data_IF_460671354043
#
_entry.id   IF_460671354043
#
_cell.length_a   1.000
_cell.length_b   1.000
_cell.length_c   1.000
_cell.angle_alpha   90.00
_cell.angle_beta   90.00
_cell.angle_gamma   90.00
#
_symmetry.space_group_name_H-M   'P 1'
#
loop_
_entity.id
_entity.type
_entity.pdbx_description
1 polymer ?
#
# COMPACT_ATOMS: atom_id res chain seq x y z
N UNK A 1 -28.09 -25.80 -43.78
CA UNK A 1 -25.98 -25.25 -44.16
C UNK A 1 -25.46 -24.19 -43.33
N UNK A 2 -24.88 -25.31 -42.65
CA UNK A 2 -23.54 -24.54 -41.78
C UNK A 2 -23.67 -23.11 -41.15
N UNK A 3 -24.05 -22.57 -40.07
CA UNK A 3 -23.13 -21.48 -39.05
C UNK A 3 -21.87 -21.27 -38.96
N UNK A 4 -21.46 -20.25 -39.36
CA UNK A 4 -19.65 -19.74 -38.82
C UNK A 4 -20.11 -19.25 -38.04
N UNK A 5 -19.71 -19.10 -36.44
CA UNK A 5 -19.23 -18.44 -35.78
C UNK A 5 -18.32 -17.80 -35.49
N UNK A 6 -18.14 -16.92 -34.70
CA UNK A 6 -16.40 -15.92 -34.38
C UNK A 6 -17.22 -15.60 -33.28
N UNK A 7 -16.62 -16.05 -31.52
CA UNK A 7 -16.77 -15.75 -30.45
C UNK A 7 -15.50 -15.18 -30.71
N UNK A 8 -15.36 -13.92 -30.65
CA UNK A 8 -13.75 -12.63 -29.74
C UNK A 8 -14.22 -12.78 -28.07
N UNK A 9 -13.49 -13.60 -27.73
CA UNK A 9 -13.69 -13.23 -25.96
C UNK A 9 -12.58 -11.85 -25.94
N UNK A 10 -13.66 -10.89 -25.73
CA UNK A 10 -12.02 -9.78 -24.47
C UNK A 10 -12.92 -9.61 -23.21
N UNK A 11 -11.91 -9.94 -22.42
CA UNK A 11 -12.45 -9.77 -20.97
C UNK A 11 -12.17 -8.22 -20.57
N UNK A 12 -13.45 -7.74 -20.60
CA UNK A 12 -13.22 -6.17 -19.87
C UNK A 12 -12.94 -6.67 -18.87
N UNK A 13 -11.99 -5.82 -18.09
CA UNK A 13 -11.87 -5.77 -16.81
C UNK A 13 -12.94 -5.29 -15.65
N UNK A 14 -13.19 -5.68 -14.92
CA UNK A 14 -14.41 -5.63 -13.78
C UNK A 14 -13.83 -4.20 -13.37
N UNK A 15 -13.91 -3.20 -13.16
CA UNK A 15 -14.22 -1.79 -12.92
C UNK A 15 -15.17 -2.25 -11.69
N UNK A 16 -14.65 -2.59 -10.28
CA UNK A 16 -14.80 -2.50 -9.45
C UNK A 16 -15.30 -0.87 -8.82
N UNK A 17 -16.50 -0.46 -8.63
CA UNK A 17 -16.84 0.55 -8.31
C UNK A 17 -15.90 1.24 -6.73
N UNK A 18 -15.06 2.66 -6.87
CA UNK A 18 -14.96 3.33 -5.79
C UNK A 18 -16.13 4.77 -5.82
N UNK A 19 -16.97 3.90 -4.61
CA UNK A 19 -18.07 5.28 -4.21
C UNK A 19 -17.21 5.92 -3.33
N UNK A 20 -16.67 7.15 -3.12
CA UNK A 20 -16.53 8.07 -2.22
C UNK A 20 -15.47 7.74 -1.26
N UNK A 21 -14.41 8.35 -1.46
CA UNK A 21 -13.99 9.25 -0.36
C UNK A 21 -14.24 10.77 -0.64
N UNK A 22 -14.45 11.66 -0.34
CA UNK A 22 -14.74 13.38 -0.11
C UNK A 22 -13.30 13.81 0.40
N UNK A 23 -12.76 14.69 -0.05
CA UNK A 23 -11.61 15.54 0.30
C UNK A 23 -10.09 15.23 0.69
N UNK A 24 -9.14 15.19 -0.55
CA UNK A 24 -7.81 14.94 -0.42
C UNK A 24 -7.12 15.92 0.16
N UNK A 25 -7.09 15.51 1.94
CA UNK A 25 -6.57 15.96 3.06
C UNK A 25 -4.75 16.28 2.69
N UNK A 26 -4.49 17.34 2.29
CA UNK A 26 -3.40 18.29 2.72
C UNK A 26 -3.01 17.77 3.83
N UNK A 27 -2.22 16.93 3.83
CA UNK A 27 -1.24 16.56 5.38
C UNK A 27 -1.00 17.22 6.17
N UNK A 28 -2.01 17.58 6.93
CA UNK A 28 -1.34 18.82 8.66
C UNK A 28 -0.37 17.91 9.24
N UNK A 29 0.62 18.34 9.27
CA UNK A 29 1.75 17.36 10.00
C UNK A 29 1.23 16.41 11.45
N UNK A 30 1.20 14.93 11.05
CA UNK A 30 0.90 14.04 12.27
C UNK A 30 -0.24 13.49 12.26
N UNK A 31 -1.18 13.69 10.88
CA UNK A 31 -2.71 13.13 10.99
C UNK A 31 -2.14 11.86 10.32
N UNK A 32 -2.81 10.47 10.91
CA UNK A 32 -2.79 9.09 10.28
C UNK A 32 -3.88 9.44 9.28
N UNK A 33 -3.80 8.41 8.22
CA UNK A 33 -4.67 8.25 7.21
C UNK A 33 -5.30 6.87 7.60
N UNK A 34 -6.79 6.70 7.67
CA UNK A 34 -7.24 5.28 7.62
C UNK A 34 -7.06 4.64 6.34
N UNK A 35 -7.80 3.54 6.65
CA UNK A 35 -7.97 2.34 5.70
C UNK A 35 -8.82 2.73 3.73
N UNK A 36 -8.40 2.83 2.84
CA UNK A 36 -8.89 3.31 1.93
C UNK A 36 -8.50 4.46 1.83
N UNK A 37 -7.38 5.38 2.62
CA UNK A 37 -6.97 6.54 2.53
C UNK A 37 -5.88 6.44 1.23
N UNK A 38 -5.94 7.57 0.60
CA UNK A 38 -4.31 8.34 -0.17
C UNK A 38 -3.96 9.26 0.41
N UNK A 39 -2.96 9.62 -0.16
CA UNK A 39 -1.35 10.62 0.46
C UNK A 39 -1.01 10.74 -0.89
N UNK A 40 -1.52 12.28 -1.24
CA UNK A 40 -0.99 12.90 -2.42
C UNK A 40 0.10 13.78 -2.11
N UNK A 41 1.13 13.28 -2.87
CA UNK A 41 2.38 14.10 -3.06
C UNK A 41 2.59 15.37 -3.91
N UNK A 42 3.07 16.16 -3.68
CA UNK A 42 3.34 17.85 -4.27
C UNK A 42 4.02 17.28 -6.11
N UNK A 43 4.74 16.42 -6.17
CA UNK A 43 4.73 16.05 -7.62
C UNK A 43 4.63 15.19 -8.41
N UNK A 44 3.06 14.48 -7.81
CA UNK A 44 2.21 13.92 -8.22
C UNK A 44 2.06 12.79 -8.01
N UNK A 45 3.11 12.18 -7.38
CA UNK A 45 2.97 10.87 -6.99
C UNK A 45 1.87 10.98 -5.71
N UNK A 46 1.12 9.59 -5.61
CA UNK A 46 -0.20 9.24 -4.83
C UNK A 46 -0.08 7.80 -4.58
N UNK A 47 -0.21 7.58 -3.16
CA UNK A 47 -0.01 6.37 -2.96
C UNK A 47 -1.47 6.12 -2.18
N UNK A 48 -1.93 5.05 -2.35
CA UNK A 48 -3.15 4.69 -1.66
C UNK A 48 -3.15 3.39 -0.85
N UNK A 49 -3.61 3.46 0.36
CA UNK A 49 -3.78 1.70 1.08
C UNK A 49 -5.24 1.17 1.32
N UNK A 50 -5.27 0.02 0.42
CA UNK A 50 -6.74 -0.41 0.78
C UNK A 50 -7.18 -0.76 2.21
N UNK A 51 -8.50 -1.01 2.24
CA UNK A 51 -9.23 -1.21 3.46
C UNK A 51 -8.62 -2.92 3.80
N UNK A 52 -8.26 -3.75 4.97
CA UNK A 52 -7.88 -4.98 5.15
C UNK A 52 -9.22 -5.90 4.84
N UNK A 53 -9.07 -6.95 4.07
CA UNK A 53 -9.89 -7.94 4.11
C UNK A 53 -9.42 -9.21 4.66
N UNK A 54 -10.25 -10.01 5.55
CA UNK A 54 -9.94 -11.43 5.76
C UNK A 54 -10.47 -12.44 5.22
N UNK A 55 -9.35 -13.07 4.75
CA UNK A 55 -9.23 -14.00 3.64
C UNK A 55 -9.90 -16.03 4.35
N UNK A 56 -10.16 -16.45 3.42
CA UNK A 56 -10.77 -17.85 4.30
C UNK A 56 -9.62 -19.02 5.33
N UNK A 57 -8.72 -18.67 4.90
CA UNK A 57 -7.70 -19.16 5.76
C UNK A 57 -7.17 -18.36 7.18
N UNK A 58 -7.84 -17.04 7.36
CA UNK A 58 -7.78 -16.48 8.62
C UNK A 58 -6.39 -15.57 8.37
N UNK A 59 -5.67 -15.63 7.62
CA UNK A 59 -4.63 -14.29 7.42
C UNK A 59 -5.81 -13.47 6.79
N UNK A 60 -4.90 -12.17 6.60
CA UNK A 60 -5.25 -10.72 6.07
C UNK A 60 -4.81 -10.16 5.11
N UNK A 61 -5.56 -9.12 3.87
CA UNK A 61 -4.81 -9.02 3.00
C UNK A 61 -5.21 -7.27 2.75
N UNK A 62 -4.63 -6.71 2.40
CA UNK A 62 -4.96 -5.38 2.18
C UNK A 62 -4.04 -4.83 0.77
N UNK A 63 -3.86 -3.66 0.12
CA UNK A 63 -3.14 -3.72 -1.25
C UNK A 63 -2.51 -2.31 -0.98
N UNK A 64 -1.29 -1.85 -1.33
CA UNK A 64 -0.58 -0.68 -1.65
C UNK A 64 -0.38 -0.31 -3.09
N UNK A 65 -1.27 0.68 -3.17
CA UNK A 65 -0.98 1.46 -4.80
C UNK A 65 0.22 2.76 -4.91
N UNK A 66 0.89 2.55 -5.55
CA UNK A 66 1.59 3.52 -6.47
C UNK A 66 1.21 3.80 -7.78
N UNK A 67 0.72 5.19 -7.61
CA UNK A 67 0.10 5.89 -8.82
C UNK A 67 1.47 7.14 -9.31
N UNK A 68 1.86 7.00 -10.35
CA UNK A 68 3.29 8.25 -11.15
C UNK A 68 2.46 9.14 -12.06
N UNK A 69 2.10 9.78 -11.58
CA UNK A 69 1.33 11.64 -12.51
C UNK A 69 2.75 12.57 -12.08
N UNK A 70 3.95 12.05 -11.90
CA UNK A 70 4.88 12.81 -12.12
C UNK A 70 5.88 12.82 -13.14
N UNK A 71 6.45 13.90 -13.77
CA UNK A 71 6.97 14.68 -14.85
C UNK A 71 8.25 13.59 -14.96
N UNK A 72 8.67 13.02 -13.87
CA UNK A 72 9.71 12.10 -13.62
C UNK A 72 9.43 10.62 -12.74
N UNK A 73 10.68 9.80 -13.38
CA UNK A 73 10.32 8.58 -13.06
C UNK A 73 10.35 8.69 -11.34
N UNK A 74 9.63 7.54 -10.77
CA UNK A 74 9.97 7.32 -9.45
C UNK A 74 10.04 5.59 -9.16
N UNK A 75 11.11 5.35 -7.94
CA UNK A 75 11.81 4.77 -7.60
C UNK A 75 10.87 4.31 -6.16
N UNK A 76 9.56 3.24 -6.13
CA UNK A 76 8.74 3.48 -4.57
C UNK A 76 9.76 3.32 -3.25
N UNK A 77 10.44 2.17 -3.82
CA UNK A 77 11.54 1.66 -2.19
C UNK A 77 12.81 1.49 -2.68
N UNK A 78 13.41 2.65 -4.01
CA UNK A 78 14.41 2.62 -4.19
C UNK A 78 15.23 2.06 -5.06
N UNK A 79 16.73 1.58 -5.24
CA UNK A 79 16.92 0.33 -6.07
C UNK A 79 17.17 -0.82 -5.06
N UNK A 80 16.64 -1.03 -3.79
CA UNK A 80 17.12 -2.20 -2.96
C UNK A 80 16.31 -2.81 -2.69
N UNK A 81 16.23 -4.48 -2.58
CA UNK A 81 15.24 -5.16 -1.82
C UNK A 81 14.90 -5.11 -0.81
N UNK A 82 16.03 -4.29 -0.10
CA UNK A 82 15.81 -4.36 2.09
C UNK A 82 14.99 -2.69 1.74
N UNK A 83 14.15 -2.42 0.68
CA UNK A 83 13.49 -1.10 0.93
C UNK A 83 12.09 -1.23 1.78
N UNK A 84 11.67 -2.69 1.99
CA UNK A 84 10.62 -2.72 2.62
C UNK A 84 11.15 -3.45 4.04
N UNK A 85 10.19 -3.55 5.44
CA UNK A 85 10.98 -3.98 6.35
C UNK A 85 8.95 -4.06 6.95
N UNK A 86 8.87 -5.01 7.75
CA UNK A 86 8.12 -5.35 9.46
C UNK A 86 8.72 -4.37 10.61
N UNK A 87 9.60 -3.66 10.85
CA UNK A 87 10.14 -3.56 11.88
C UNK A 87 10.36 -1.82 11.64
N UNK A 88 10.08 -1.55 13.31
CA UNK A 88 9.99 0.15 13.05
C UNK A 88 11.45 0.84 13.22
N UNK A 89 12.28 0.30 13.86
CA UNK A 89 13.77 0.50 13.89
C UNK A 89 14.47 0.73 12.66
N UNK A 90 13.66 0.62 11.18
CA UNK A 90 14.11 0.36 10.03
C UNK A 90 13.75 1.60 9.69
N UNK A 91 14.99 2.50 8.68
CA UNK A 91 14.05 4.04 7.96
C UNK A 91 14.22 3.16 6.35
N UNK A 92 13.09 2.08 6.36
CA UNK A 92 13.08 1.47 4.83
C UNK A 92 11.67 2.12 4.37
N UNK A 93 11.85 2.57 3.15
CA UNK A 93 10.61 3.74 2.44
C UNK A 93 9.65 2.95 2.30
N UNK A 94 9.25 1.57 2.70
CA UNK A 94 7.95 0.99 3.07
C UNK A 94 8.12 0.07 4.22
N UNK A 95 7.32 0.37 5.34
CA UNK A 95 7.04 -0.56 6.66
C UNK A 95 5.50 -0.83 6.79
N UNK A 96 5.35 -2.15 7.27
CA UNK A 96 4.07 -3.05 7.48
C UNK A 96 4.16 -3.04 9.02
N UNK A 97 4.00 -2.84 9.86
CA UNK A 97 3.74 -3.28 11.10
C UNK A 97 2.69 -3.48 12.17
N UNK A 98 3.08 -4.24 12.76
CA UNK A 98 1.90 -4.34 14.45
C UNK A 98 1.67 -2.74 15.32
N UNK A 99 0.60 -2.32 15.77
CA UNK A 99 0.75 -1.03 16.23
C UNK A 99 0.43 -0.25 16.05
N UNK A 100 0.67 0.86 16.77
CA UNK A 100 0.08 1.91 16.50
C UNK A 100 1.63 3.12 16.15
N UNK A 101 1.53 4.25 15.87
CA UNK A 101 2.77 4.80 15.90
C UNK A 101 2.89 5.47 17.42
N UNK A 102 4.19 5.46 17.76
CA UNK A 102 4.87 6.01 18.94
C UNK A 102 4.03 7.13 19.77
N UNK A 103 3.30 7.11 21.09
CA UNK A 103 2.46 8.23 21.53
C UNK A 103 1.43 8.01 22.71
N UNK A 104 0.73 6.51 22.95
CA UNK A 104 -0.36 6.02 23.50
C UNK A 104 -0.26 4.83 23.24
N UNK A 105 0.31 4.31 24.82
CA UNK A 105 0.15 3.52 25.47
C UNK A 105 0.58 1.99 24.71
N UNK A 106 0.86 1.56 24.35
CA UNK A 106 1.41 0.67 23.29
C UNK A 106 1.58 -0.56 23.83
N UNK A 107 0.22 -1.23 23.58
CA UNK A 107 0.57 -2.57 23.94
C UNK A 107 1.90 -3.64 23.51
N UNK A 108 2.40 -4.33 23.40
CA UNK A 108 3.47 -4.27 22.98
C UNK A 108 3.05 -5.36 21.72
N UNK A 109 4.11 -4.96 20.46
CA UNK A 109 3.70 -4.92 19.18
C UNK A 109 3.07 -6.36 19.25
N UNK A 110 1.62 -6.63 18.55
CA UNK A 110 1.63 -7.86 18.06
C UNK A 110 2.28 -8.79 17.35
N UNK A 111 2.39 -9.71 17.03
CA UNK A 111 2.77 -10.68 16.70
C UNK A 111 2.59 -10.45 14.72
N UNK A 112 2.92 -9.65 14.38
CA UNK A 112 2.72 -9.56 12.90
C UNK A 112 3.57 -10.36 11.61
N UNK A 113 3.01 -11.06 10.67
CA UNK A 113 4.23 -11.46 9.94
C UNK A 113 3.50 -11.25 8.76
N UNK A 114 4.56 -10.37 7.83
CA UNK A 114 4.15 -9.68 6.60
C UNK A 114 4.77 -11.21 5.56
N UNK A 115 3.78 -12.01 5.39
CA UNK A 115 4.45 -13.06 4.51
C UNK A 115 4.91 -13.09 2.83
N UNK A 116 4.53 -11.95 2.57
CA UNK A 116 4.94 -11.71 1.24
C UNK A 116 6.05 -10.53 0.95
N UNK A 117 6.57 -9.98 1.92
CA UNK A 117 7.73 -8.75 1.85
C UNK A 117 8.59 -8.75 0.51
N UNK A 118 9.31 -10.06 0.42
CA UNK A 118 10.09 -10.07 -0.55
C UNK A 118 9.71 -9.98 -2.18
N UNK A 119 8.09 -10.76 -2.22
CA UNK A 119 7.63 -10.44 -3.39
C UNK A 119 7.05 -9.09 -3.48
N UNK A 120 6.76 -8.36 -2.84
CA UNK A 120 6.39 -7.02 -2.70
C UNK A 120 7.46 -6.09 -3.05
N UNK A 121 8.35 -6.43 -2.06
CA UNK A 121 9.95 -5.64 -2.63
C UNK A 121 10.35 -5.69 -3.82
N UNK A 122 10.23 -7.10 -4.69
CA UNK A 122 10.88 -7.17 -6.34
C UNK A 122 9.58 -6.53 -7.12
N UNK A 123 8.35 -6.30 -6.62
CA UNK A 123 7.46 -5.88 -7.35
C UNK A 123 8.06 -4.09 -7.75
N UNK A 124 8.62 -3.52 -6.23
CA UNK A 124 8.21 -2.06 -6.10
C UNK A 124 9.53 -1.33 -6.78
N UNK A 125 10.56 -2.59 -7.10
CA UNK A 125 11.78 -2.42 -7.30
C UNK A 125 12.00 -1.28 -8.68
N UNK A 126 11.37 -2.03 -10.28
CA UNK A 126 10.99 -1.22 -11.10
C UNK A 126 10.65 0.82 -10.80
N UNK A 127 11.37 0.96 -11.54
CA UNK A 127 10.73 2.60 -11.24
C UNK A 127 9.63 2.77 -12.11
N UNK A 128 8.80 3.78 -11.45
CA UNK A 128 7.22 3.91 -12.43
C UNK A 128 7.53 4.74 -13.17
N UNK A 129 7.31 5.12 -14.25
CA UNK A 129 7.73 5.99 -15.50
C UNK A 129 6.61 6.79 -15.16
N UNK A 130 6.26 8.23 -15.84
CA UNK A 130 5.10 8.89 -16.06
C UNK A 130 3.68 8.05 -16.43
N UNK A 131 2.31 8.71 -15.50
CA UNK A 131 1.57 8.52 -16.26
C UNK A 131 1.48 6.15 -14.97
N UNK A 132 2.43 5.33 -15.26
CA UNK A 132 2.43 4.21 -14.48
C UNK A 132 1.96 4.23 -13.37
N UNK A 133 1.21 2.91 -12.52
CA UNK A 133 1.15 2.53 -11.28
C UNK A 133 1.12 1.13 -10.96
N UNK A 134 1.85 0.93 -9.83
CA UNK A 134 2.17 -0.42 -9.85
C UNK A 134 1.12 -0.73 -7.88
N UNK A 135 0.62 -1.89 -8.19
CA UNK A 135 -0.08 -2.44 -6.95
C UNK A 135 0.81 -3.75 -6.47
N UNK A 136 0.86 -3.68 -4.82
CA UNK A 136 1.01 -4.72 -4.59
C UNK A 136 0.38 -5.43 -3.45
N UNK A 137 -0.25 -6.80 -3.35
CA UNK A 137 -0.62 -7.15 -2.51
C UNK A 137 0.64 -7.02 -1.11
N UNK A 138 -0.28 -6.83 0.09
CA UNK A 138 0.41 -7.34 1.39
C UNK A 138 -0.71 -8.78 2.09
N UNK A 139 -0.08 -9.58 2.29
CA UNK A 139 -0.43 -10.24 3.26
C UNK A 139 0.24 -10.84 4.32
N UNK A 140 -0.64 -11.05 5.65
CA UNK A 140 -0.65 -11.29 6.93
C UNK A 140 -1.01 -12.24 7.65
N UNK A 141 0.13 -12.88 7.79
CA UNK A 141 -0.68 -14.31 8.62
C UNK A 141 -0.32 -14.04 10.08
N UNK A 142 -0.31 -15.11 10.91
CA UNK A 142 -0.53 -14.97 12.29
C UNK A 142 -1.21 -13.73 13.24
N UNK A 143 -1.51 -12.98 12.92
CA UNK A 143 -1.97 -11.56 13.10
C UNK A 143 -3.76 -12.32 13.89
N UNK A 144 -4.07 -11.46 14.88
CA UNK A 144 -5.49 -12.07 15.38
C UNK A 144 -6.39 -10.63 14.92
N UNK A 145 -7.41 -11.00 14.97
CA UNK A 145 -8.75 -9.78 14.58
C UNK A 145 -8.76 -9.33 15.58
N UNK A 146 -8.54 -7.43 15.71
CA UNK A 146 -8.61 -6.70 15.71
C UNK A 146 -7.24 -6.49 16.25
N UNK A 147 -6.06 -6.67 15.47
CA UNK A 147 -4.58 -6.16 16.05
C UNK A 147 -4.55 -5.12 14.78
N UNK A 148 -3.95 -4.18 15.89
CA UNK A 148 -3.54 -2.14 14.66
C UNK A 148 -2.72 -2.70 14.09
N UNK A 149 -2.62 -2.38 13.12
CA UNK A 149 -1.44 -2.00 12.15
C UNK A 149 -1.36 -0.85 11.53
N UNK A 150 0.02 -0.40 11.38
CA UNK A 150 0.62 0.58 10.67
C UNK A 150 0.96 0.51 9.09
N UNK A 151 0.85 1.39 8.43
CA UNK A 151 1.75 1.22 7.24
C UNK A 151 2.24 2.71 7.21
N UNK A 152 3.66 2.66 6.97
CA UNK A 152 4.40 3.84 6.78
C UNK A 152 5.28 4.04 5.43
N UNK A 153 4.76 4.69 4.04
CA UNK A 153 5.26 5.17 3.18
C UNK A 153 6.38 6.30 3.41
N UNK A 154 7.67 5.86 3.10
CA UNK A 154 9.00 7.39 2.73
C UNK A 154 9.33 6.99 1.30
N UNK A 155 9.10 7.21 -0.11
CA UNK A 155 8.82 7.05 -1.20
C UNK A 155 10.31 7.76 -1.31
N UNK A 156 11.21 6.92 -1.78
CA UNK A 156 12.56 8.04 -2.25
C UNK A 156 12.16 8.74 -3.23
N UNK A 157 12.96 10.08 -2.96
CA UNK A 157 12.61 11.19 -4.01
C UNK A 157 14.48 12.13 -4.20
N UNK A 158 14.58 12.67 -5.49
CA UNK A 158 15.68 13.36 -5.50
C UNK A 158 15.46 15.25 -4.89
N UNK A 159 14.00 15.22 -4.03
CA UNK A 159 13.45 16.37 -3.18
C UNK A 159 13.34 15.61 -1.43
N UNK A 160 12.54 16.45 -1.29
CA UNK A 160 11.86 15.81 0.02
C UNK A 160 10.56 15.63 -0.31
N UNK A 161 9.85 14.51 0.57
CA UNK A 161 8.89 13.98 0.45
C UNK A 161 8.03 13.73 1.96
N UNK A 162 7.19 14.70 2.12
CA UNK A 162 6.63 14.34 3.40
C UNK A 162 6.13 12.40 3.61
N UNK A 163 6.67 11.77 4.74
CA UNK A 163 5.93 10.73 4.96
C UNK A 163 4.69 10.30 5.26
N UNK A 164 4.29 9.50 4.55
CA UNK A 164 2.45 9.38 4.76
C UNK A 164 2.48 7.97 5.42
N UNK A 165 1.34 7.53 6.80
CA UNK A 165 1.22 6.77 7.41
C UNK A 165 -0.23 6.52 7.26
N UNK A 166 -0.75 5.46 7.73
CA UNK A 166 -1.98 4.44 8.05
C UNK A 166 -1.98 3.45 8.92
N UNK A 167 -3.31 4.16 9.57
CA UNK A 167 -3.57 3.51 10.59
C UNK A 167 -4.90 2.69 10.39
N UNK A 168 -4.77 1.53 11.04
CA UNK A 168 -6.00 0.79 11.19
C UNK A 168 -5.96 -0.81 11.76
N UNK A 169 -6.95 -1.37 11.41
CA UNK A 169 -7.30 -2.60 12.50
C UNK A 169 -7.88 -3.79 11.63
N UNK A 170 -7.38 -5.02 12.01
CA UNK A 170 -7.94 -5.69 10.91
C UNK A 170 -9.09 -6.51 11.72
N UNK A 171 -10.12 -6.14 10.86
CA UNK A 171 -11.16 -7.08 10.78
C UNK A 171 -11.70 -8.30 10.35
#
# INVERSE_FOLDING_TARGET
>A
MVLTSLVLLGIAALAWVVESVKDPRRLENGSSLGPGGTAEYADGLSVTVSAPSREPDGSYRFTITYDNDADEPISPIGGSEDGVSQYEISHDPLIVRAGKRYGADAAAPGDLNWANDEQVARKLLPSLEEGESVTVPIHITDAKRGTPVTVEVEPQSAGYREGANWEFTLD
#
